data_IF_351890611034
#
_entry.id   IF_351890611034
#
_cell.length_a   1.000
_cell.length_b   1.000
_cell.length_c   1.000
_cell.angle_alpha   90.00
_cell.angle_beta   90.00
_cell.angle_gamma   90.00
#
_symmetry.space_group_name_H-M   'P 1'
#
loop_
_entity.id
_entity.type
_entity.pdbx_description
1 polymer ?
#
# COMPACT_ATOMS: atom_id res chain seq x y z
N UNK A 1 -28.41 -5.72 -11.34
CA UNK A 1 -27.69 -6.77 -11.23
C UNK A 1 -27.49 -7.63 -12.00
N UNK A 2 -27.12 -7.67 -13.39
CA UNK A 2 -26.39 -8.61 -14.33
C UNK A 2 -25.05 -8.12 -14.72
N UNK A 3 -24.39 -6.90 -15.35
CA UNK A 3 -23.24 -6.33 -15.58
C UNK A 3 -22.69 -6.38 -15.45
N UNK A 4 -22.10 -6.32 -14.14
CA UNK A 4 -21.22 -6.72 -13.41
C UNK A 4 -20.23 -7.47 -13.06
N UNK A 5 -20.91 -8.60 -13.42
CA UNK A 5 -20.18 -10.12 -13.71
C UNK A 5 -19.42 -10.30 -15.17
N UNK A 6 -19.44 -9.49 -16.13
CA UNK A 6 -18.73 -9.36 -17.48
C UNK A 6 -17.47 -8.65 -17.43
N UNK A 7 -16.91 -8.43 -16.46
CA UNK A 7 -15.62 -7.45 -16.50
C UNK A 7 -14.14 -8.36 -16.63
N UNK A 8 -14.41 -9.73 -16.20
CA UNK A 8 -13.16 -10.65 -16.45
C UNK A 8 -14.09 -11.65 -17.21
N UNK A 9 -14.29 -12.04 -18.38
CA UNK A 9 -14.86 -13.17 -19.03
C UNK A 9 -14.26 -14.38 -18.69
N UNK A 10 -16.05 -15.02 -18.16
CA UNK A 10 -15.35 -16.42 -17.37
C UNK A 10 -13.80 -17.48 -18.67
N UNK A 11 -14.26 -17.10 -20.51
CA UNK A 11 -13.45 -17.64 -20.96
C UNK A 11 -12.05 -17.02 -20.64
N UNK A 12 -11.51 -16.17 -20.18
CA UNK A 12 -9.97 -16.13 -19.97
C UNK A 12 -9.53 -16.41 -18.21
N UNK A 13 -10.55 -16.44 -17.38
CA UNK A 13 -10.35 -17.36 -16.21
C UNK A 13 -10.53 -18.66 -16.53
N UNK A 14 -10.94 -19.61 -17.67
CA UNK A 14 -10.83 -20.81 -17.69
C UNK A 14 -9.61 -21.22 -18.17
N UNK A 15 -9.24 -20.10 -19.25
CA UNK A 15 -7.21 -20.89 -19.78
C UNK A 15 -6.72 -20.80 -18.74
N UNK A 16 -7.00 -20.02 -17.80
CA UNK A 16 -5.59 -19.77 -17.07
C UNK A 16 -5.40 -20.72 -15.60
N UNK A 17 -6.43 -21.72 -15.49
CA UNK A 17 -6.20 -22.80 -14.28
C UNK A 17 -6.01 -24.41 -14.92
N UNK A 18 -5.04 -24.37 -14.93
CA UNK A 18 -4.48 -25.98 -14.81
C UNK A 18 -5.07 -26.93 -13.44
N UNK A 19 -5.72 -27.60 -13.27
CA UNK A 19 -6.35 -28.22 -11.85
C UNK A 19 -5.09 -28.61 -10.95
N UNK A 20 -5.23 -28.15 -9.80
CA UNK A 20 -4.14 -28.88 -8.70
C UNK A 20 -5.35 -28.87 -7.41
N UNK A 21 -5.04 -30.07 -6.90
CA UNK A 21 -6.03 -31.28 -6.07
C UNK A 21 -6.99 -30.68 -5.62
N UNK A 22 -8.57 -31.11 -5.35
CA UNK A 22 -9.03 -30.51 -4.27
C UNK A 22 -8.81 -31.02 -2.95
N UNK A 23 -9.24 -29.95 -1.82
CA UNK A 23 -9.04 -30.70 -0.95
C UNK A 23 -9.96 -31.05 -0.22
N UNK A 24 -10.67 -31.69 1.05
CA UNK A 24 -11.22 -32.62 1.43
C UNK A 24 -13.05 -32.13 1.13
N UNK A 25 -12.91 -30.53 0.99
CA UNK A 25 -14.39 -29.80 1.33
C UNK A 25 -14.88 -28.80 0.12
N UNK A 26 -14.10 -29.66 -0.95
CA UNK A 26 -14.53 -28.86 -2.31
C UNK A 26 -14.24 -27.26 -2.53
N UNK A 27 -13.09 -26.69 -1.58
CA UNK A 27 -12.93 -24.99 -1.59
C UNK A 27 -11.75 -24.77 -2.65
N UNK A 28 -11.85 -24.60 -3.51
CA UNK A 28 -10.57 -24.53 -4.22
C UNK A 28 -10.21 -23.17 -3.99
N UNK A 29 -9.02 -23.10 -2.89
CA UNK A 29 -8.11 -21.62 -3.05
C UNK A 29 -7.12 -21.86 -3.70
N UNK A 30 -7.14 -20.29 -4.24
CA UNK A 30 -6.28 -20.33 -5.44
C UNK A 30 -5.61 -18.77 -4.45
N UNK A 31 -4.64 -19.04 -3.90
CA UNK A 31 -3.53 -18.32 -3.52
C UNK A 31 -2.22 -18.06 -4.47
N UNK A 32 -2.75 -17.14 -5.42
CA UNK A 32 -1.23 -16.79 -6.40
C UNK A 32 -0.56 -15.03 -5.55
N UNK A 33 0.40 -15.91 -5.11
CA UNK A 33 1.29 -15.17 -4.70
C UNK A 33 2.14 -14.10 -4.89
N UNK A 34 1.97 -13.15 -5.41
CA UNK A 34 2.66 -12.62 -5.88
C UNK A 34 3.99 -12.22 -4.99
N UNK A 35 5.25 -12.85 -5.55
CA UNK A 35 6.41 -12.78 -4.43
C UNK A 35 7.17 -11.88 -5.62
N UNK A 36 7.47 -10.86 -4.79
CA UNK A 36 8.42 -9.69 -4.82
C UNK A 36 10.10 -10.17 -4.92
N UNK A 37 10.50 -10.72 -5.51
CA UNK A 37 11.67 -11.11 -5.69
C UNK A 37 12.52 -9.60 -6.15
N UNK A 38 13.52 -9.29 -4.74
CA UNK A 38 14.56 -8.24 -4.90
C UNK A 38 16.05 -9.17 -5.39
N UNK A 39 15.85 -9.30 -6.42
CA UNK A 39 17.10 -9.47 -7.35
C UNK A 39 18.51 -8.06 -7.22
N UNK A 40 18.79 -8.47 -6.63
CA UNK A 40 20.67 -7.21 -6.87
C UNK A 40 20.68 -7.60 -8.13
N UNK A 41 20.45 -6.98 -9.18
CA UNK A 41 21.57 -6.51 -10.16
C UNK A 41 22.55 -5.79 -9.83
N UNK A 42 23.72 -6.46 -10.81
CA UNK A 42 25.10 -6.11 -10.26
C UNK A 42 25.64 -5.29 -10.85
N UNK A 43 24.73 -3.94 -11.83
CA UNK A 43 25.20 -3.14 -12.37
C UNK A 43 25.24 -1.71 -11.88
N UNK A 44 26.05 -1.08 -11.43
CA UNK A 44 26.34 0.27 -11.31
C UNK A 44 25.79 1.50 -12.95
N UNK A 45 24.40 1.27 -12.45
CA UNK A 45 23.70 2.45 -13.00
C UNK A 45 22.90 3.22 -11.93
N UNK A 46 22.97 5.12 -12.76
CA UNK A 46 22.14 5.62 -11.49
C UNK A 46 20.80 5.74 -12.09
N UNK A 47 20.83 4.30 -12.15
CA UNK A 47 18.73 3.94 -12.15
C UNK A 47 18.58 2.89 -11.22
N UNK A 48 17.42 3.41 -10.63
CA UNK A 48 16.32 2.31 -9.50
C UNK A 48 16.59 0.90 -9.60
N UNK A 49 16.90 1.21 -8.49
CA UNK A 49 16.67 -0.43 -7.98
C UNK A 49 15.19 -0.60 -7.61
N UNK A 50 14.48 -1.06 -9.27
CA UNK A 50 13.00 -1.10 -8.79
C UNK A 50 12.71 -2.68 -8.48
N UNK A 51 11.60 -2.53 -7.52
CA UNK A 51 11.26 -4.21 -7.04
C UNK A 51 10.21 -4.59 -8.32
N UNK A 52 10.66 -6.11 -8.68
CA UNK A 52 9.61 -6.64 -9.96
C UNK A 52 8.82 -7.43 -9.75
N UNK A 53 7.40 -7.40 -9.86
CA UNK A 53 6.69 -8.35 -10.33
C UNK A 53 7.08 -9.47 -10.56
N UNK A 54 7.59 -10.27 -9.18
CA UNK A 54 7.50 -11.98 -9.95
C UNK A 54 6.27 -12.24 -9.43
N UNK A 55 5.46 -13.17 -10.63
CA UNK A 55 4.54 -13.83 -10.83
C UNK A 55 5.02 -15.05 -10.52
N UNK A 56 4.72 -15.99 -9.79
CA UNK A 56 4.96 -17.35 -9.64
C UNK A 56 4.21 -18.19 -10.19
N UNK A 57 4.50 -19.37 -11.18
CA UNK A 57 3.58 -20.28 -11.71
C UNK A 57 4.05 -19.70 -13.18
N UNK A 58 4.52 -21.32 -13.82
CA UNK A 58 4.99 -21.58 -15.49
C UNK A 58 3.83 -20.81 -16.36
N UNK A 59 2.27 -20.44 -16.10
CA UNK A 59 1.73 -20.28 -17.14
C UNK A 59 0.81 -18.75 -17.43
N UNK A 60 1.48 -18.01 -16.03
CA UNK A 60 0.74 -16.55 -16.39
C UNK A 60 1.53 -15.53 -17.25
N UNK A 61 1.38 -15.02 -18.25
CA UNK A 61 1.78 -13.95 -19.10
C UNK A 61 2.42 -13.17 -18.48
N UNK A 62 3.39 -12.43 -19.06
CA UNK A 62 4.21 -11.06 -18.51
C UNK A 62 2.97 -9.67 -18.49
N UNK A 63 2.41 -9.64 -19.52
CA UNK A 63 1.00 -8.61 -19.46
C UNK A 63 -0.01 -9.35 -18.87
N UNK A 64 -0.14 -9.70 -17.94
CA UNK A 64 -1.40 -10.47 -16.94
C UNK A 64 -1.68 -9.31 -16.23
N UNK A 65 -1.17 -8.65 -15.72
CA UNK A 65 -2.06 -7.57 -14.56
C UNK A 65 -2.21 -6.37 -15.74
N UNK A 66 -1.78 -5.88 -16.69
CA UNK A 66 -1.91 -4.79 -17.39
C UNK A 66 -2.93 -5.29 -18.23
N UNK A 67 -3.19 -6.47 -18.87
CA UNK A 67 -4.42 -7.32 -19.21
C UNK A 67 -5.92 -6.98 -18.41
N UNK A 68 -5.69 -6.99 -16.89
CA UNK A 68 -6.93 -6.61 -15.89
C UNK A 68 -6.64 -5.18 -15.81
N UNK A 69 -5.79 -4.53 -16.30
CA UNK A 69 -6.23 -2.52 -16.38
C UNK A 69 -5.19 -2.63 -14.81
N UNK A 70 -4.18 -3.29 -14.32
CA UNK A 70 -3.53 -3.62 -13.18
C UNK A 70 -2.31 -2.74 -13.71
N UNK A 71 -1.74 -1.96 -12.73
CA UNK A 71 -0.12 -1.91 -12.82
C UNK A 71 0.07 -1.46 -11.60
N UNK A 72 1.53 -1.58 -11.31
CA UNK A 72 2.50 -1.56 -10.45
C UNK A 72 3.87 -0.97 -10.23
N UNK A 73 4.62 0.16 -10.27
CA UNK A 73 5.71 0.62 -10.04
C UNK A 73 6.18 0.91 -8.61
N UNK A 74 7.46 0.22 -7.95
CA UNK A 74 7.78 0.70 -6.99
C UNK A 74 9.76 0.88 -6.96
N UNK A 75 9.74 1.70 -6.98
CA UNK A 75 11.26 2.54 -7.22
C UNK A 75 11.99 3.05 -5.84
N UNK A 76 12.73 2.52 -5.79
CA UNK A 76 14.13 3.47 -4.55
C UNK A 76 13.92 4.90 -5.17
N UNK A 77 14.56 5.46 -3.99
CA UNK A 77 14.28 7.06 -4.06
C UNK A 77 16.05 7.24 -3.98
N UNK A 78 16.72 8.15 -3.43
CA UNK A 78 17.67 8.59 -3.45
C UNK A 78 18.19 8.60 -2.15
N UNK A 79 18.40 7.53 -1.63
CA UNK A 79 19.05 7.24 0.09
C UNK A 79 19.70 6.24 0.12
N UNK A 80 21.39 6.55 -0.23
CA UNK A 80 22.41 5.55 -0.77
C UNK A 80 22.72 4.73 0.26
N UNK A 81 22.64 5.16 1.56
CA UNK A 81 22.71 3.88 2.68
C UNK A 81 21.43 3.08 3.02
N UNK A 82 20.26 3.17 2.29
CA UNK A 82 18.95 2.32 2.69
C UNK A 82 18.67 1.77 1.55
N UNK A 83 18.25 0.52 1.60
CA UNK A 83 17.63 -0.27 0.46
C UNK A 83 16.37 0.39 -0.23
N UNK A 84 15.64 0.30 -0.81
CA UNK A 84 14.15 0.38 -0.98
C UNK A 84 13.23 0.03 0.15
N UNK A 85 12.87 0.90 0.59
CA UNK A 85 11.94 0.22 1.71
C UNK A 85 10.53 0.30 1.32
N UNK A 86 10.03 0.55 0.63
CA UNK A 86 8.80 0.34 -0.12
C UNK A 86 8.50 -0.93 -0.37
N UNK A 87 6.74 -1.19 0.37
CA UNK A 87 6.28 -3.00 -0.66
C UNK A 87 5.26 -2.76 -0.84
N UNK A 88 4.56 -3.76 -1.66
CA UNK A 88 2.90 -4.24 -2.12
C UNK A 88 2.98 -5.17 -2.62
N UNK A 89 1.83 -5.22 -2.00
CA UNK A 89 1.29 -6.76 -2.35
C UNK A 89 -0.13 -6.55 -3.28
N UNK A 90 -0.33 -7.94 -4.46
CA UNK A 90 -1.89 -7.52 -5.28
C UNK A 90 -1.99 -9.46 -5.20
N UNK A 91 -3.46 -9.28 -4.61
CA UNK A 91 -4.33 -10.35 -4.34
C UNK A 91 -5.45 -10.27 -5.29
N UNK A 92 -5.49 -11.39 -6.20
CA UNK A 92 -6.71 -11.80 -7.26
C UNK A 92 -7.58 -13.02 -6.80
N UNK A 93 -8.40 -12.94 -6.56
CA UNK A 93 -9.10 -14.26 -6.54
C UNK A 93 -10.87 -14.07 -6.62
N UNK A 94 -11.05 -14.99 -7.99
CA UNK A 94 -12.60 -15.10 -8.00
C UNK A 94 -13.24 -13.32 -8.70
N UNK A 95 -12.53 -12.54 -9.02
CA UNK A 95 -12.91 -11.53 -9.49
C UNK A 95 -12.55 -10.30 -8.52
N UNK A 96 -12.42 -10.62 -7.03
CA UNK A 96 -12.19 -10.06 -6.34
C UNK A 96 -10.18 -9.51 -6.18
N UNK A 97 -10.47 -7.94 -6.03
CA UNK A 97 -8.83 -7.57 -6.25
C UNK A 97 -8.38 -7.20 -4.23
N UNK A 98 -7.54 -7.18 -4.08
CA UNK A 98 -6.90 -6.76 -3.00
C UNK A 98 -5.51 -6.24 -2.69
N UNK A 99 -5.53 -4.70 -2.99
CA UNK A 99 -4.26 -4.11 -3.09
C UNK A 99 -3.42 -3.49 -1.96
N UNK A 100 -2.21 -3.82 -2.01
CA UNK A 100 -1.33 -3.11 -0.52
C UNK A 100 -0.76 -2.19 -1.00
N UNK A 101 -0.05 -1.06 -0.33
CA UNK A 101 0.94 -0.46 -0.33
C UNK A 101 1.41 -0.59 1.27
N UNK A 102 2.78 -0.56 1.69
CA UNK A 102 3.49 -0.49 2.52
C UNK A 102 5.11 0.34 2.87
N UNK A 103 4.90 1.30 3.19
CA UNK A 103 5.91 2.29 3.32
C UNK A 103 7.02 2.23 4.46
N UNK A 104 7.97 1.47 4.28
CA UNK A 104 8.79 1.14 5.46
C UNK A 104 9.75 2.28 6.15
N UNK A 105 10.21 2.24 6.96
CA UNK A 105 10.98 3.31 7.72
C UNK A 105 11.43 3.24 8.88
N UNK A 106 12.56 3.97 9.18
CA UNK A 106 13.55 3.31 10.81
C UNK A 106 14.68 2.71 9.77
N UNK A 107 15.63 1.84 10.80
CA UNK A 107 16.76 1.07 10.29
C UNK A 107 16.92 0.20 9.37
N UNK A 108 15.56 -0.73 9.91
CA UNK A 108 14.71 -2.08 9.27
C UNK A 108 13.24 -1.90 8.69
N UNK A 109 13.13 -0.93 8.49
CA UNK A 109 12.12 -0.61 7.39
C UNK A 109 12.04 -1.61 6.38
N UNK A 110 12.87 -1.76 5.57
CA UNK A 110 12.51 -2.51 4.33
C UNK A 110 12.19 -4.00 4.77
N UNK A 111 12.68 -4.39 5.63
CA UNK A 111 12.49 -6.07 6.50
C UNK A 111 11.10 -6.25 6.70
N UNK A 112 10.63 -4.90 7.66
CA UNK A 112 9.20 -4.79 8.34
C UNK A 112 8.13 -4.85 7.47
N UNK A 113 8.38 -3.62 6.31
CA UNK A 113 7.60 -3.33 5.38
C UNK A 113 7.54 -5.05 4.38
N UNK A 114 8.73 -5.63 3.98
CA UNK A 114 9.03 -7.14 3.43
C UNK A 114 8.19 -8.29 4.48
N UNK A 115 8.07 -8.10 5.66
CA UNK A 115 7.25 -8.73 6.79
C UNK A 115 5.84 -8.69 6.41
N UNK A 116 4.91 -7.53 6.54
CA UNK A 116 3.91 -6.98 6.96
C UNK A 116 3.46 -7.29 5.42
N UNK A 117 3.86 -7.12 3.65
CA UNK A 117 2.86 -7.46 2.76
C UNK A 117 3.25 -9.14 2.60
N UNK A 118 4.01 -9.76 3.16
CA UNK A 118 3.44 -11.24 3.32
C UNK A 118 2.26 -11.44 3.77
N UNK A 119 2.42 -10.74 5.18
CA UNK A 119 1.76 -11.96 6.22
C UNK A 119 0.25 -11.23 6.86
N UNK A 120 0.31 -9.86 6.39
CA UNK A 120 -1.03 -8.73 6.75
C UNK A 120 -2.39 -9.33 5.41
N UNK A 121 -2.24 -9.06 4.07
CA UNK A 121 -2.78 -9.88 3.34
C UNK A 121 -3.48 -11.83 3.76
N UNK A 122 -2.24 -12.22 4.13
CA UNK A 122 -2.91 -13.76 4.76
C UNK A 122 -3.79 -13.77 5.78
N UNK A 123 -3.57 -12.87 6.60
CA UNK A 123 -4.20 -12.40 7.78
C UNK A 123 -5.62 -12.33 7.61
N UNK A 124 -5.62 -11.29 6.89
CA UNK A 124 -7.18 -10.76 6.56
C UNK A 124 -7.44 -12.19 5.61
N UNK A 125 -7.05 -12.81 5.18
CA UNK A 125 -7.82 -14.12 4.20
C UNK A 125 -8.35 -15.03 5.11
N UNK A 126 -8.03 -14.78 6.26
CA UNK A 126 -7.68 -16.38 7.17
C UNK A 126 -8.76 -15.86 8.18
N UNK A 127 -9.21 -14.71 7.94
CA UNK A 127 -10.52 -14.05 9.35
C UNK A 127 -11.29 -14.74 8.92
N UNK A 128 -12.43 -15.20 9.99
CA UNK A 128 -13.41 -15.94 9.57
C UNK A 128 -14.96 -15.26 8.36
N UNK A 129 -14.58 -13.80 9.26
CA UNK A 129 -15.60 -12.83 8.49
C UNK A 129 -15.28 -12.36 7.32
N UNK A 130 -13.85 -12.95 7.13
CA UNK A 130 -13.90 -12.26 5.74
C UNK A 130 -14.40 -12.28 4.33
N UNK A 131 -14.91 -13.75 4.46
CA UNK A 131 -15.95 -14.15 3.14
C UNK A 131 -17.51 -13.26 3.45
N UNK A 132 -17.79 -13.17 4.34
CA UNK A 132 -19.31 -12.39 4.74
C UNK A 132 -19.07 -10.70 4.95
N UNK A 133 -18.42 -10.53 5.33
CA UNK A 133 -17.85 -9.18 6.02
C UNK A 133 -16.21 -8.43 5.87
N UNK A 134 -16.07 -8.38 4.95
CA UNK A 134 -14.44 -7.94 4.83
C UNK A 134 -14.01 -7.20 5.76
N UNK A 135 -14.77 -6.17 5.93
CA UNK A 135 -14.30 -4.69 6.53
C UNK A 135 -14.35 -4.91 8.19
N UNK A 136 -14.72 -5.67 8.82
CA UNK A 136 -14.97 -6.76 10.41
C UNK A 136 -13.66 -7.79 10.04
N UNK A 137 -12.85 -8.08 9.03
CA UNK A 137 -11.66 -8.53 9.01
C UNK A 137 -10.15 -7.78 8.90
N UNK A 138 -10.39 -6.58 9.01
CA UNK A 138 -9.27 -5.64 8.78
C UNK A 138 -9.12 -5.61 10.00
N UNK A 139 -9.45 -4.67 11.45
CA UNK A 139 -9.22 -4.55 12.53
C UNK A 139 -8.31 -6.13 13.18
N UNK A 140 -8.81 -7.14 13.49
CA UNK A 140 -8.15 -8.37 13.68
C UNK A 140 -6.75 -8.85 13.28
N UNK A 141 -7.21 -8.54 12.00
CA UNK A 141 -5.94 -8.60 11.02
C UNK A 141 -4.19 -7.83 11.37
N UNK A 142 -4.84 -6.95 11.55
CA UNK A 142 -3.94 -5.78 11.92
C UNK A 142 -3.39 -6.02 13.01
N UNK A 143 -4.06 -5.90 14.12
CA UNK A 143 -3.37 -6.32 15.15
C UNK A 143 -2.89 -7.89 15.47
N UNK A 144 -3.56 -8.92 14.51
CA UNK A 144 -2.76 -9.68 14.56
C UNK A 144 -1.25 -9.99 14.34
N UNK A 145 -1.42 -8.91 12.93
CA UNK A 145 0.00 -8.62 12.02
C UNK A 145 1.08 -8.43 12.78
N UNK A 146 0.63 -6.92 13.85
CA UNK A 146 1.29 -6.26 14.97
C UNK A 146 2.20 -7.49 16.04
N UNK A 147 1.35 -8.42 16.32
CA UNK A 147 1.74 -9.24 17.22
C UNK A 147 2.64 -10.72 16.59
N UNK A 148 2.51 -10.98 15.35
CA UNK A 148 2.91 -12.12 14.60
C UNK A 148 4.62 -11.05 14.11
N UNK A 149 4.77 -9.57 14.15
CA UNK A 149 5.92 -8.66 13.81
C UNK A 149 6.77 -8.61 14.88
N UNK A 150 6.13 -8.94 16.09
CA UNK A 150 6.86 -8.88 17.34
C UNK A 150 7.53 -9.99 17.75
N UNK A 151 6.63 -10.81 17.63
CA UNK A 151 7.06 -12.28 17.69
C UNK A 151 8.29 -12.52 16.97
N UNK A 152 8.18 -12.34 15.51
CA UNK A 152 9.34 -12.32 14.64
C UNK A 152 10.72 -11.59 14.87
N UNK A 153 10.36 -10.70 15.48
CA UNK A 153 11.51 -9.68 15.70
C UNK A 153 12.52 -10.68 16.67
N UNK A 154 11.50 -10.70 18.02
CA UNK A 154 12.15 -11.40 19.40
C UNK A 154 12.71 -12.96 18.68
N UNK A 155 11.76 -13.56 18.34
CA UNK A 155 12.56 -15.04 18.40
C UNK A 155 13.77 -15.39 17.07
N UNK A 156 13.41 -14.58 15.73
CA UNK A 156 14.31 -14.75 14.94
C UNK A 156 15.84 -13.45 14.75
N UNK A 157 15.19 -12.67 15.45
CA UNK A 157 16.50 -11.33 15.88
C UNK A 157 17.23 -10.82 14.71
N UNK A 158 16.64 -11.00 12.89
CA UNK A 158 17.28 -10.58 11.68
C UNK A 158 16.98 -9.31 11.42
N UNK A 159 16.06 -8.80 12.19
CA UNK A 159 15.70 -6.95 12.06
C UNK A 159 15.03 -6.80 13.47
N UNK A 160 15.12 -5.30 13.60
CA UNK A 160 14.35 -4.73 14.77
C UNK A 160 13.20 -3.89 14.37
N UNK A 161 12.05 -4.24 15.17
CA UNK A 161 11.03 -3.20 14.98
C UNK A 161 10.32 -2.48 16.00
N UNK A 162 11.60 -1.88 17.04
CA UNK A 162 11.40 -1.10 18.31
C UNK A 162 11.26 0.25 17.53
N UNK A 163 12.54 0.43 16.63
CA UNK A 163 12.78 2.03 16.40
C UNK A 163 12.25 1.94 14.35
N UNK A 164 11.83 0.57 14.05
CA UNK A 164 11.27 0.85 12.73
C UNK A 164 9.84 0.41 12.35
N UNK A 165 9.62 0.75 11.48
CA UNK A 165 7.88 0.41 10.84
C UNK A 165 7.56 0.74 9.75
N UNK A 166 6.27 0.28 9.29
CA UNK A 166 5.97 0.38 7.76
C UNK A 166 4.49 1.28 7.91
N UNK A 167 4.01 1.94 7.47
CA UNK A 167 2.73 2.04 7.12
C UNK A 167 1.59 0.64 6.33
N UNK A 168 0.76 0.49 6.27
CA UNK A 168 0.09 -0.24 5.67
C UNK A 168 -1.55 0.39 4.81
N UNK A 169 -1.63 0.33 3.77
CA UNK A 169 -2.96 0.92 3.54
C UNK A 169 -2.89 -0.32 2.24
N UNK A 170 -4.43 -1.03 2.24
CA UNK A 170 -4.99 -1.97 1.59
C UNK A 170 -6.60 -1.58 1.60
N UNK A 171 -6.49 -1.47 -0.04
CA UNK A 171 -7.64 -1.61 -0.86
C UNK A 171 -8.11 -2.89 -1.21
N UNK A 172 -9.21 -3.30 -1.16
CA UNK A 172 -10.25 -4.55 -0.94
C UNK A 172 -11.33 -4.11 -2.07
N UNK A 173 -11.62 -4.72 -3.66
CA UNK A 173 -12.11 -4.53 -4.35
C UNK A 173 -12.97 -5.46 -4.78
N UNK A 174 -14.59 -5.66 -4.15
CA UNK A 174 -15.23 -6.81 -4.16
C UNK A 174 -16.73 -6.61 -4.04
N UNK A 175 -17.50 -6.94 -5.17
CA UNK A 175 -18.60 -7.06 -5.50
C UNK A 175 -19.67 -5.58 -5.57
N UNK A 176 -18.89 -4.70 -6.60
CA UNK A 176 -18.97 -3.35 -6.15
C UNK A 176 -18.97 -2.39 -5.27
N UNK A 177 -18.02 -2.81 -4.13
CA UNK A 177 -17.69 -2.29 -2.89
C UNK A 177 -16.17 -2.17 -2.70
N UNK A 178 -15.71 -0.87 -2.67
CA UNK A 178 -13.98 -0.64 -2.25
C UNK A 178 -14.51 -0.35 -0.66
N UNK A 179 -13.41 -1.93 0.12
CA UNK A 179 -13.38 -1.63 1.71
C UNK A 179 -11.61 -1.35 1.63
N UNK A 180 -11.13 -0.10 2.30
CA UNK A 180 -10.02 0.62 2.64
C UNK A 180 -9.85 -0.06 4.48
N UNK A 181 -8.75 -0.61 4.55
CA UNK A 181 -8.36 0.09 5.62
C UNK A 181 -6.55 0.13 5.92
N UNK A 182 -6.37 1.22 6.80
CA UNK A 182 -4.46 1.61 6.62
C UNK A 182 -4.46 2.55 8.27
N UNK A 183 -3.19 2.57 7.86
CA UNK A 183 -2.24 2.63 9.13
C UNK A 183 -1.32 3.59 8.27
N UNK A 184 -1.00 5.03 9.10
CA UNK A 184 -0.30 6.02 8.16
C UNK A 184 -0.39 6.73 7.04
N UNK A 185 0.11 6.94 6.41
CA UNK A 185 0.23 8.22 5.12
C UNK A 185 0.68 7.88 3.78
N UNK A 186 0.62 6.64 3.62
CA UNK A 186 0.47 5.98 2.40
C UNK A 186 -1.30 6.36 2.13
N UNK A 187 -1.60 6.59 0.66
CA UNK A 187 -2.92 7.04 0.64
C UNK A 187 -3.81 6.29 -0.82
N UNK A 188 -4.92 6.08 -0.18
CA UNK A 188 -5.52 5.35 -1.64
C UNK A 188 -6.62 6.22 -2.11
N UNK A 189 -6.68 6.32 -3.05
CA UNK A 189 -7.80 7.49 -3.88
C UNK A 189 -8.65 7.06 -4.76
N UNK A 190 -9.79 6.99 -5.15
CA UNK A 190 -10.86 6.87 -6.20
C UNK A 190 -10.85 8.22 -7.25
N UNK A 191 -10.70 7.71 -8.80
CA UNK A 191 -11.01 8.49 -9.86
C UNK A 191 -12.48 8.64 -10.35
N UNK A 192 -13.44 9.47 -10.47
CA UNK A 192 -14.25 9.70 -10.95
C UNK A 192 -14.16 10.71 -12.29
N UNK A 193 -15.30 9.95 -13.06
CA UNK A 193 -15.57 10.79 -14.26
C UNK A 193 -16.01 11.76 -14.47
N UNK A 194 -16.49 12.59 -14.18
CA UNK A 194 -17.80 13.98 -14.53
C UNK A 194 -18.25 14.24 -15.64
N UNK A 195 -19.63 14.50 -15.40
CA UNK A 195 -20.28 14.77 -16.66
C UNK A 195 -19.84 15.78 -17.89
N UNK A 196 -19.08 16.57 -17.44
CA UNK A 196 -17.91 17.52 -18.38
C UNK A 196 -16.59 17.13 -18.83
N UNK A 197 -16.60 15.34 -18.70
CA UNK A 197 -15.40 15.27 -19.11
C UNK A 197 -14.18 14.91 -17.97
N UNK A 198 -14.05 16.11 -17.46
CA UNK A 198 -12.55 16.02 -16.04
C UNK A 198 -12.84 15.20 -15.13
N UNK A 199 -12.14 14.80 -14.71
CA UNK A 199 -12.11 14.20 -13.38
C UNK A 199 -12.22 14.51 -11.95
N UNK A 200 -12.77 13.92 -10.83
CA UNK A 200 -12.53 14.47 -9.47
C UNK A 200 -11.86 13.04 -9.05
N UNK A 201 -10.93 13.55 -7.43
CA UNK A 201 -10.27 12.63 -6.61
C UNK A 201 -11.48 12.28 -5.77
N UNK A 202 -11.60 11.08 -4.91
CA UNK A 202 -12.35 11.29 -3.72
C UNK A 202 -11.13 10.40 -2.77
N UNK A 203 -10.82 11.04 -1.69
CA UNK A 203 -9.90 10.33 -0.72
C UNK A 203 -10.43 8.87 -0.23
N UNK A 204 -10.35 7.57 -0.17
CA UNK A 204 -10.74 6.54 0.06
C UNK A 204 -9.78 6.27 1.52
N UNK A 205 -8.78 7.02 2.20
CA UNK A 205 -7.92 7.22 3.11
C UNK A 205 -7.42 8.35 3.59
N UNK A 206 -7.39 8.65 4.59
CA UNK A 206 -7.08 10.10 5.13
C UNK A 206 -5.97 9.56 5.89
N UNK A 207 -4.79 10.68 5.70
CA UNK A 207 -3.30 10.75 6.05
C UNK A 207 -2.90 10.65 7.73
N UNK A 208 -2.71 9.71 8.45
CA UNK A 208 -2.74 9.55 9.64
C UNK A 208 -1.34 10.63 10.44
N UNK A 209 -1.53 11.70 10.17
CA UNK A 209 -0.55 12.61 10.39
C UNK A 209 -0.76 13.11 12.47
N UNK A 210 0.72 13.27 12.77
CA UNK A 210 0.48 13.44 14.36
C UNK A 210 -0.16 15.01 14.78
N UNK A 211 -0.59 15.39 13.81
CA UNK A 211 -1.09 16.92 14.08
C UNK A 211 -2.71 17.22 13.65
N UNK A 212 -3.28 16.11 13.40
CA UNK A 212 -4.62 15.67 13.47
C UNK A 212 -5.05 15.56 14.97
N UNK A 213 -6.27 16.78 15.34
CA UNK A 213 -6.69 16.85 17.25
C UNK A 213 -6.81 15.67 17.53
N UNK A 214 -7.72 14.80 17.02
CA UNK A 214 -7.91 13.42 17.54
C UNK A 214 -6.45 12.73 18.23
N UNK A 215 -5.75 12.12 16.71
CA UNK A 215 -4.48 11.81 16.96
C UNK A 215 -3.19 12.26 18.27
N UNK A 216 -3.02 13.45 18.13
CA UNK A 216 -2.09 14.31 18.54
C UNK A 216 -2.84 14.14 20.15
N UNK A 217 -4.26 14.60 20.09
CA UNK A 217 -4.77 14.07 21.83
C UNK A 217 -4.56 12.87 22.29
N UNK A 218 -4.32 11.93 21.27
CA UNK A 218 -4.02 10.53 21.76
C UNK A 218 -2.65 10.73 22.49
N UNK A 219 -1.84 10.81 21.29
CA UNK A 219 -0.13 10.70 21.71
C UNK A 219 0.23 11.94 23.01
N UNK A 220 -0.48 12.83 23.06
CA UNK A 220 0.24 13.69 24.39
C UNK A 220 -0.56 13.14 25.67
N UNK A 221 -1.76 12.37 25.53
CA UNK A 221 -2.45 11.44 26.87
C UNK A 221 -1.38 10.13 27.43
N UNK A 222 -0.43 9.91 26.27
CA UNK A 222 0.22 8.68 26.62
C UNK A 222 1.86 8.86 26.82
N UNK A 223 1.96 10.35 27.02
CA UNK A 223 3.15 10.95 27.82
C UNK A 223 4.37 11.06 26.25
N UNK A 224 3.64 11.44 25.02
CA UNK A 224 4.03 11.51 24.05
C UNK A 224 4.14 13.23 23.78
N UNK A 225 4.95 13.50 22.66
CA UNK A 225 4.77 15.01 21.94
C UNK A 225 4.83 15.27 20.69
N UNK A 226 3.81 16.30 20.42
CA UNK A 226 4.27 16.56 18.75
C UNK A 226 4.40 17.80 18.45
N UNK A 227 5.85 17.92 18.24
CA UNK A 227 6.46 18.92 17.52
C UNK A 227 6.80 18.50 16.35
N UNK A 228 7.30 20.27 16.05
CA UNK A 228 7.95 20.20 14.55
C UNK A 228 9.21 20.91 14.81
N UNK A 229 10.50 20.09 14.25
CA UNK A 229 12.05 20.21 14.44
C UNK A 229 12.47 21.44 13.31
N UNK A 230 13.22 22.37 14.01
CA UNK A 230 13.77 23.68 12.89
C UNK A 230 14.24 22.54 12.01
N UNK A 231 13.65 23.03 10.59
CA UNK A 231 14.11 22.80 9.22
C UNK A 231 13.17 21.43 8.84
N UNK A 232 12.47 20.75 9.75
CA UNK A 232 11.45 19.70 9.60
C UNK A 232 10.57 20.08 8.42
N UNK A 233 10.26 19.44 7.37
CA UNK A 233 9.12 19.64 6.14
C UNK A 233 7.36 19.34 7.59
N UNK A 234 7.56 17.93 8.35
CA UNK A 234 6.87 17.85 9.03
C UNK A 234 6.70 17.75 10.44
N UNK A 235 5.36 17.97 11.20
CA UNK A 235 5.38 17.39 12.30
C UNK A 235 5.49 16.20 12.96
N UNK A 236 6.38 15.48 13.94
CA UNK A 236 6.76 14.54 14.34
C UNK A 236 6.55 13.87 16.02
N UNK A 237 6.30 12.89 16.04
CA UNK A 237 5.70 11.96 17.42
C UNK A 237 7.68 12.02 18.03
N UNK A 238 7.31 12.28 19.43
CA UNK A 238 8.22 12.18 20.27
C UNK A 238 7.95 12.06 21.88
N UNK A 239 9.56 10.99 22.28
CA UNK A 239 8.69 11.16 23.66
C UNK A 239 9.06 11.97 24.55
N UNK A 240 7.74 12.66 25.58
CA UNK A 240 7.88 13.77 25.92
C UNK A 240 9.55 14.63 26.29
N UNK A 241 9.68 15.53 26.13
CA UNK A 241 10.92 16.16 26.26
C UNK A 241 12.25 15.54 25.99
N UNK A 242 11.92 14.59 24.70
CA UNK A 242 13.23 13.89 24.23
C UNK A 242 13.14 14.20 22.37
N UNK A 243 14.29 14.23 21.80
CA UNK A 243 14.02 14.32 21.00
C UNK A 243 14.35 12.55 19.53
N UNK A 244 13.70 11.98 20.01
CA UNK A 244 13.48 10.33 19.56
C UNK A 244 11.88 10.21 19.41
N UNK A 245 11.43 8.94 18.69
CA UNK A 245 12.31 8.15 17.92
C UNK A 245 11.89 9.41 17.02
N UNK A 246 10.59 10.34 17.14
CA UNK A 246 10.76 11.16 15.75
C UNK A 246 10.06 10.73 14.60
N UNK A 247 9.04 10.23 14.90
CA UNK A 247 7.91 9.56 13.89
C UNK A 247 7.07 10.32 12.96
N UNK A 248 7.17 10.47 11.85
CA UNK A 248 6.26 11.57 11.37
C UNK A 248 4.54 11.28 10.81
N UNK A 249 3.85 10.26 11.30
CA UNK A 249 2.93 9.67 11.69
C UNK A 249 2.34 9.01 12.96
N UNK A 250 1.00 9.00 13.47
CA UNK A 250 0.73 8.76 14.20
C UNK A 250 -0.11 7.35 14.43
N UNK A 251 -0.43 6.60 12.90
CA UNK A 251 -0.04 4.74 13.29
C UNK A 251 0.58 4.49 12.30
N UNK A 252 1.43 3.22 12.88
CA UNK A 252 1.82 2.44 12.12
C UNK A 252 1.78 0.76 12.81
N UNK A 253 2.40 -0.05 11.64
CA UNK A 253 2.72 -1.13 12.10
C UNK A 253 4.47 -1.13 12.46
N UNK A 254 4.62 -1.84 13.54
CA UNK A 254 5.84 -1.69 13.88
C UNK A 254 6.30 -1.13 15.31
N UNK A 255 7.48 -0.04 15.30
CA UNK A 255 7.65 1.15 16.00
C UNK A 255 6.87 0.94 17.89
N UNK A 256 7.79 -0.18 18.28
CA UNK A 256 7.32 -0.45 19.60
C UNK A 256 7.64 0.59 20.45
N UNK A 257 8.55 1.38 20.37
CA UNK A 257 9.35 2.94 21.05
C UNK A 257 7.71 4.08 21.27
N UNK A 258 7.40 4.26 19.65
CA UNK A 258 6.25 5.00 19.57
C UNK A 258 4.99 4.63 20.16
N UNK A 259 4.59 3.24 20.03
CA UNK A 259 3.20 2.42 20.46
C UNK A 259 3.30 2.78 22.41
N UNK A 260 4.34 2.88 22.53
CA UNK A 260 4.32 3.29 24.32
C UNK A 260 3.99 4.50 24.58
N UNK A 261 4.05 5.94 23.12
CA UNK A 261 3.98 6.75 23.59
C UNK A 261 2.75 7.50 22.79
N UNK A 262 1.65 6.27 22.53
CA UNK A 262 0.36 6.97 21.78
C UNK A 262 0.34 6.64 20.70
N UNK A 263 1.11 6.14 19.74
CA UNK A 263 0.95 5.54 18.63
C UNK A 263 0.45 4.39 18.47
N UNK A 264 -0.56 4.13 17.67
CA UNK A 264 -1.39 2.59 16.97
C UNK A 264 -1.35 2.34 15.91
N UNK A 265 -1.61 0.99 16.30
CA UNK A 265 -1.66 -0.02 14.74
C UNK A 265 -2.65 -0.25 14.46
N UNK A 266 -4.49 0.11 14.85
CA UNK A 266 -5.53 0.25 14.87
C UNK A 266 -5.75 1.09 13.04
N UNK A 267 -6.20 -0.33 12.27
CA UNK A 267 -6.64 1.00 11.17
C UNK A 267 -7.57 1.43 11.05
N UNK A 268 -7.85 2.65 10.30
CA UNK A 268 -8.82 3.68 9.81
C UNK A 268 -9.67 2.37 9.16
N UNK A 269 -11.30 2.35 8.88
CA UNK A 269 -11.63 1.83 7.88
C UNK A 269 -12.65 2.33 7.17
N UNK A 270 -13.17 2.39 6.14
CA UNK A 270 -13.47 3.04 5.06
C UNK A 270 -14.33 2.14 3.99
N UNK A 271 -15.78 2.60 4.07
CA UNK A 271 -16.65 1.40 2.28
C UNK A 271 -16.80 2.78 2.21
N UNK A 272 -16.50 2.11 0.51
CA UNK A 272 -17.04 2.81 -0.58
C UNK A 272 -18.18 1.55 -1.77
N UNK A 273 -19.03 2.72 -1.91
CA UNK A 273 -19.85 1.96 -3.17
C UNK A 273 -19.75 2.18 -4.11
N UNK A 274 -19.14 1.32 -5.53
CA UNK A 274 -18.84 1.72 -6.93
C UNK A 274 -19.63 2.74 -7.40
N UNK A 275 -19.65 3.41 -8.34
CA UNK A 275 -20.66 3.67 -9.50
C UNK A 275 -19.90 3.50 -10.49
N UNK A 276 -21.40 3.67 -12.22
CA UNK A 276 -20.66 3.69 -12.97
C UNK A 276 -19.49 5.07 -13.25
N UNK A 277 -19.32 6.22 -12.68
CA UNK A 277 -18.49 7.23 -12.85
C UNK A 277 -16.97 6.61 -12.73
N UNK A 278 -16.99 6.07 -11.43
CA UNK A 278 -15.41 5.45 -11.14
C UNK A 278 -14.79 4.95 -12.08
N UNK A 279 -13.62 5.13 -12.10
CA UNK A 279 -12.73 4.91 -13.34
C UNK A 279 -11.84 3.71 -12.83
N UNK A 280 -10.95 3.97 -11.82
CA UNK A 280 -9.67 3.23 -11.14
C UNK A 280 -9.55 3.60 -9.62
N UNK A 281 -8.97 2.84 -9.07
CA UNK A 281 -8.29 3.34 -7.62
C UNK A 281 -6.36 3.07 -7.80
N UNK A 282 -5.92 4.20 -6.80
CA UNK A 282 -4.94 4.37 -7.02
C UNK A 282 -4.05 4.07 -5.47
N UNK A 283 -3.23 3.81 -5.40
CA UNK A 283 -2.89 3.74 -3.83
C UNK A 283 -1.18 4.00 -4.51
N UNK A 284 -0.73 4.79 -3.29
CA UNK A 284 0.61 5.30 -3.29
C UNK A 284 1.15 5.34 -1.96
N UNK A 285 2.89 5.49 -1.74
CA UNK A 285 3.46 5.85 -0.85
C UNK A 285 3.10 7.48 -0.72
N UNK A 286 4.22 7.72 0.17
CA UNK A 286 4.20 9.24 0.66
C UNK A 286 4.86 10.11 0.07
N UNK A 287 5.64 8.85 -1.24
CA UNK A 287 6.83 9.44 -2.35
C UNK A 287 6.12 10.24 -3.70
N UNK A 288 4.98 9.48 -3.49
CA UNK A 288 4.12 10.59 -4.19
C UNK A 288 3.08 11.75 -3.63
N UNK A 289 2.32 11.67 -2.40
CA UNK A 289 1.68 12.28 -1.73
C UNK A 289 2.18 13.68 -1.44
N UNK A 290 3.75 14.01 -1.01
CA UNK A 290 4.40 15.08 -0.29
C UNK A 290 3.98 16.05 -1.29
N UNK A 291 4.32 15.81 -2.76
CA UNK A 291 4.39 17.02 -3.72
C UNK A 291 3.18 16.88 -4.92
N UNK A 292 2.43 15.80 -4.95
CA UNK A 292 1.33 15.50 -5.93
C UNK A 292 -0.20 15.81 -5.25
N UNK A 293 -1.10 15.74 -5.42
CA UNK A 293 -2.26 15.94 -4.79
C UNK A 293 -2.81 14.68 -5.64
N UNK A 294 -3.79 14.66 -4.83
CA UNK A 294 -4.89 13.55 -5.27
C UNK A 294 -5.60 13.78 -6.30
N UNK A 295 -6.01 15.06 -6.76
CA UNK A 295 -6.29 15.29 -8.03
C UNK A 295 -5.65 15.50 -9.13
N UNK A 296 -4.49 15.60 -8.80
CA UNK A 296 -3.61 15.98 -9.98
C UNK A 296 -2.95 14.22 -10.13
N UNK A 297 -2.85 13.27 -9.01
CA UNK A 297 -2.52 12.13 -9.48
C UNK A 297 -3.24 11.70 -10.19
N UNK A 298 -4.58 11.43 -10.20
CA UNK A 298 -5.61 11.23 -11.29
C UNK A 298 -5.74 11.62 -12.14
N UNK A 299 -5.49 12.94 -12.52
CA UNK A 299 -5.26 13.77 -13.92
C UNK A 299 -4.36 12.78 -14.38
N UNK A 300 -3.19 12.41 -14.15
CA UNK A 300 -1.78 12.21 -14.47
C UNK A 300 -2.03 11.02 -15.17
N UNK A 301 -2.86 10.45 -13.95
CA UNK A 301 -3.02 8.57 -14.41
C UNK A 301 -3.79 8.25 -15.88
N UNK A 302 -5.38 8.96 -15.92
CA UNK A 302 -6.27 9.38 -16.60
C UNK A 302 -5.81 9.71 -17.84
N UNK A 303 -4.50 10.33 -18.18
CA UNK A 303 -4.03 10.87 -19.43
C UNK A 303 -3.59 10.04 -20.37
N UNK A 304 -3.07 8.46 -19.92
CA UNK A 304 -2.85 7.25 -20.16
C UNK A 304 -4.12 6.41 -20.59
N UNK A 305 -4.97 5.86 -19.89
CA UNK A 305 -6.11 5.73 -19.94
C UNK A 305 -5.64 3.87 -19.62
N UNK A 306 -6.67 2.97 -19.46
CA UNK A 306 -7.04 1.84 -19.32
C UNK A 306 -5.60 0.96 -20.12
N UNK A 307 -5.40 1.41 -21.30
CA UNK A 307 -4.78 0.20 -22.35
C UNK A 307 -2.99 0.11 -21.85
N UNK A 308 -3.35 1.47 -21.63
CA UNK A 308 -2.03 2.08 -21.11
C UNK A 308 -1.19 2.25 -19.92
N UNK A 309 -1.88 1.45 -18.87
CA UNK A 309 -1.68 1.29 -17.36
C UNK A 309 -0.36 1.23 -17.06
N UNK A 310 0.45 0.43 -17.13
CA UNK A 310 1.84 0.33 -17.16
C UNK A 310 2.34 2.33 -17.55
N UNK A 311 2.28 3.11 -18.58
CA UNK A 311 2.79 3.80 -18.45
C UNK A 311 2.18 4.44 -18.01
N UNK A 312 0.66 5.02 -17.37
CA UNK A 312 0.37 5.74 -16.42
C UNK A 312 1.11 5.40 -15.01
N UNK A 313 1.75 4.02 -14.53
CA UNK A 313 2.29 3.98 -13.03
C UNK A 313 4.01 4.91 -13.49
N UNK A 314 4.41 4.63 -14.54
CA UNK A 314 5.53 5.15 -14.69
C UNK A 314 5.56 6.26 -14.78
N UNK A 315 4.90 7.06 -15.47
CA UNK A 315 4.43 8.73 -15.55
C UNK A 315 4.13 9.33 -14.21
N UNK A 316 3.06 8.67 -13.60
CA UNK A 316 3.32 9.52 -12.29
C UNK A 316 4.52 9.38 -11.39
N UNK A 317 5.09 8.30 -11.17
CA UNK A 317 6.43 7.98 -10.42
C UNK A 317 7.33 9.19 -11.02
N UNK A 318 7.54 9.27 -12.48
CA UNK A 318 8.53 9.92 -12.79
C UNK A 318 8.10 11.69 -12.62
N UNK A 319 7.15 11.74 -12.19
CA UNK A 319 6.78 13.31 -12.24
C UNK A 319 6.80 13.27 -10.57
N UNK A 320 6.60 12.07 -9.80
CA UNK A 320 6.88 12.51 -8.44
C UNK A 320 8.61 12.52 -8.11
N UNK A 321 9.51 11.82 -8.81
CA UNK A 321 10.72 12.14 -8.78
C UNK A 321 11.04 12.97 -9.01
N UNK A 322 10.17 14.08 -10.40
CA UNK A 322 11.10 15.22 -10.37
C UNK A 322 10.57 16.86 -9.84
N UNK A 323 9.49 16.05 -9.13
CA UNK A 323 9.13 17.25 -7.90
C UNK A 323 10.02 17.00 -6.80
N UNK A 324 10.55 15.95 -6.42
CA UNK A 324 11.53 15.67 -5.24
C UNK A 324 12.71 16.20 -5.45
N UNK A 325 13.13 15.83 -7.03
CA UNK A 325 14.36 16.69 -7.30
C UNK A 325 14.86 18.17 -7.07
N UNK A 326 13.73 18.93 -8.08
CA UNK A 326 12.99 20.59 -8.00
C UNK A 326 13.49 20.52 -6.59
N UNK A 327 12.51 20.36 -5.47
CA UNK A 327 12.68 20.59 -4.03
C UNK A 327 13.95 20.24 -3.28
N UNK A 328 14.17 19.25 -3.54
CA UNK A 328 15.43 18.92 -2.51
C UNK A 328 16.48 17.70 -3.40
N UNK A 329 17.45 18.41 -4.22
CA UNK A 329 17.94 17.89 -5.26
C UNK A 329 19.07 16.16 -5.08
N UNK A 330 19.14 16.17 -3.49
CA UNK A 330 19.60 15.41 -3.12
C UNK A 330 19.36 14.08 -2.69
N UNK A 331 17.76 14.51 -1.78
CA UNK A 331 16.73 13.54 -1.65
C UNK A 331 15.79 13.10 -2.34
N UNK A 332 15.39 11.85 -2.39
CA UNK A 332 14.47 11.73 -3.28
C UNK A 332 13.80 10.40 -2.46
N UNK A 333 12.13 10.45 -1.93
CA UNK A 333 12.09 9.05 -1.09
C UNK A 333 11.39 7.95 -2.38
N UNK A 334 11.45 6.85 -1.49
CA UNK A 334 11.05 5.85 -2.32
C UNK A 334 9.42 6.10 -2.84
N UNK A 335 9.06 5.26 -3.99
CA UNK A 335 8.14 6.01 -4.93
C UNK A 335 7.48 4.26 -5.17
N UNK A 336 6.28 4.07 -4.44
CA UNK A 336 5.38 3.53 -5.39
C UNK A 336 3.83 3.53 -5.47
N UNK A 337 3.63 3.11 -6.77
CA UNK A 337 2.51 3.87 -7.42
C UNK A 337 1.29 2.36 -7.92
N UNK A 338 0.72 2.49 -7.51
CA UNK A 338 -0.31 1.43 -7.69
C UNK A 338 -1.50 1.35 -8.16
N UNK A 339 -1.94 1.16 -9.51
CA UNK A 339 -3.36 1.69 -10.05
C UNK A 339 -3.92 0.23 -10.78
N UNK A 340 -5.48 0.46 -10.15
CA UNK A 340 -6.24 -0.92 -10.71
C UNK A 340 -7.38 -0.11 -11.34
N UNK A 341 -7.82 -0.36 -12.12
CA UNK A 341 -8.91 0.41 -13.15
C UNK A 341 -10.28 -1.03 -12.96
N UNK A 342 -11.23 -0.32 -12.77
CA UNK A 342 -12.85 -1.13 -12.07
C UNK A 342 -13.46 -1.48 -12.89
N UNK A 343 -12.90 -1.18 -14.37
CA UNK A 343 -14.17 -1.49 -15.48
C UNK A 343 -13.09 -1.89 -16.86
#
# INVERSE_FOLDING_TARGET
>A
MGEFHRAVSKSCIDKLYSREEDDENGTIRYMRKVTIDTALSPKRQLQFEEKKVHISGDCIPRDYLSSLGIAVTCRKGLKPESPNQDDYSIYIDHGEMMLGVFDGHGPDGHQVAGFIHKELPKLITEEEKFASKPVEAFTPAFEKCQVALENHCDEQRTFDCVVSGATATIALIRGGTISCAHVGDSRAVLSRKLPNGNRSSIDLTNDHKPTIAEERSRIEKNRGEVKQLMGDITARVFVKGKDFPGLAMSRVLGDLLAQEIGVVCQPELKEYEVTAEDEFVLVCSDGVWEFISSLEAVKLVARFGRENVNGAVEGLAQEAWNRWQLAYPETVDDITVLVAYLH
#
